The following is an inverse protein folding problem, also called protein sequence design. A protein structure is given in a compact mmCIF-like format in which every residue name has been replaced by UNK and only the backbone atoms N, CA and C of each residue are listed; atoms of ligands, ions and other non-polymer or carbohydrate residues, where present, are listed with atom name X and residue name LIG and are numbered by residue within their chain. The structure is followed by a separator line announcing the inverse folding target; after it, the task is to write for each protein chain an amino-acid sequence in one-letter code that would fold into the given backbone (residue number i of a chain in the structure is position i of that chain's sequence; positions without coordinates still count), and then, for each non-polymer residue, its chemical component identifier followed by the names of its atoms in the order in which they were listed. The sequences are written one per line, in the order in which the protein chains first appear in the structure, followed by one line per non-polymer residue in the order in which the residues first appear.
data_IF_559564837707
#
_entry.id   IF_559564837707
#
_cell.length_a   1.000
_cell.length_b   1.000
_cell.length_c   1.000
_cell.angle_alpha   90.00
_cell.angle_beta   90.00
_cell.angle_gamma   90.00
#
_symmetry.space_group_name_H-M   'P 1'
#
loop_
_entity.id
_entity.type
_entity.pdbx_description
1 polymer ?
#
# COMPACT_ATOMS: atom_id res chain seq x y z
N UNK A 1 51.01 19.53 -57.16
CA UNK A 1 49.91 18.69 -57.03
C UNK A 1 49.29 18.96 -55.40
N UNK A 2 48.27 19.57 -55.17
CA UNK A 2 47.71 20.61 -54.48
C UNK A 2 46.64 19.70 -53.57
N UNK A 3 46.93 20.06 -52.01
CA UNK A 3 46.55 19.58 -50.99
C UNK A 3 46.00 20.90 -50.74
N UNK A 4 44.54 21.41 -51.30
CA UNK A 4 43.43 22.19 -50.74
C UNK A 4 42.49 21.70 -49.57
N UNK A 5 41.83 20.66 -50.57
CA UNK A 5 40.30 20.82 -50.14
C UNK A 5 39.83 20.01 -48.71
N UNK A 6 40.46 19.62 -47.91
CA UNK A 6 39.95 19.39 -46.27
C UNK A 6 39.60 20.27 -45.61
N UNK A 7 40.23 21.34 -45.67
CA UNK A 7 39.74 22.78 -45.28
C UNK A 7 38.37 23.26 -45.66
N UNK A 8 38.12 23.67 -46.90
CA UNK A 8 36.63 23.49 -46.67
C UNK A 8 35.70 23.12 -46.28
N UNK A 9 35.63 21.95 -46.45
CA UNK A 9 34.33 21.22 -45.94
C UNK A 9 34.14 20.76 -43.59
N UNK A 10 35.30 21.17 -43.06
CA UNK A 10 35.34 21.26 -42.10
C UNK A 10 35.13 22.22 -41.30
N UNK A 11 34.82 23.74 -41.89
CA UNK A 11 34.18 24.74 -41.82
C UNK A 11 32.49 24.39 -41.11
N UNK A 12 31.69 24.16 -42.31
CA UNK A 12 30.48 24.10 -42.70
C UNK A 12 29.98 22.79 -41.22
N UNK A 13 30.50 21.95 -41.18
CA UNK A 13 30.57 20.34 -40.51
C UNK A 13 30.34 20.77 -38.85
N UNK A 14 31.73 22.00 -39.27
CA UNK A 14 31.61 22.06 -37.19
C UNK A 14 30.58 23.10 -36.90
N UNK A 15 29.90 24.16 -37.77
CA UNK A 15 28.89 24.84 -37.93
C UNK A 15 27.76 23.85 -37.48
N UNK A 16 26.90 23.11 -38.36
CA UNK A 16 25.97 22.01 -38.20
C UNK A 16 26.33 21.74 -36.97
N UNK A 17 27.43 20.92 -36.28
CA UNK A 17 27.46 20.32 -35.18
C UNK A 17 27.23 21.45 -34.05
N UNK A 18 27.78 22.46 -34.01
CA UNK A 18 27.28 23.98 -33.28
C UNK A 18 25.70 24.41 -33.00
N UNK A 19 25.51 24.07 -34.40
CA UNK A 19 23.77 24.34 -34.47
C UNK A 19 22.95 22.78 -33.65
N UNK A 20 23.31 21.55 -33.77
CA UNK A 20 22.45 20.67 -33.58
C UNK A 20 22.90 20.84 -31.83
N UNK A 21 24.08 21.09 -31.38
CA UNK A 21 24.58 20.94 -29.92
C UNK A 21 23.63 22.22 -29.63
N UNK A 22 23.41 23.03 -30.05
CA UNK A 22 22.67 24.47 -29.37
C UNK A 22 21.30 23.89 -29.59
N UNK A 23 20.29 23.80 -30.61
CA UNK A 23 19.39 23.18 -30.56
C UNK A 23 19.02 22.27 -29.50
N UNK A 24 20.16 20.76 -29.07
CA UNK A 24 20.15 19.98 -28.00
C UNK A 24 19.94 20.35 -26.60
N UNK A 25 20.58 21.98 -26.88
CA UNK A 25 21.03 22.63 -24.95
C UNK A 25 19.87 23.48 -25.08
N UNK A 26 19.03 23.88 -26.32
CA UNK A 26 17.54 25.05 -26.17
C UNK A 26 16.21 23.69 -25.94
N UNK A 27 16.62 22.80 -26.78
CA UNK A 27 15.72 21.49 -26.74
C UNK A 27 15.30 22.03 -24.82
N UNK A 28 13.96 22.39 -24.80
CA UNK A 28 13.46 22.63 -23.46
C UNK A 28 13.43 21.00 -22.82
N UNK A 29 14.09 21.00 -21.23
CA UNK A 29 13.55 19.82 -20.51
C UNK A 29 12.19 19.42 -20.34
N UNK A 30 12.38 17.89 -21.15
CA UNK A 30 11.25 17.61 -21.08
C UNK A 30 9.84 18.31 -20.45
N UNK A 31 8.81 19.27 -20.86
CA UNK A 31 7.88 19.55 -20.32
C UNK A 31 7.80 18.83 -18.51
N UNK A 32 7.81 19.41 -17.94
CA UNK A 32 7.55 19.04 -16.45
C UNK A 32 6.06 18.89 -16.46
N UNK A 33 5.88 17.83 -16.05
CA UNK A 33 4.38 17.68 -16.47
C UNK A 33 3.67 17.97 -15.44
N UNK A 34 1.98 19.27 -15.85
CA UNK A 34 2.08 20.04 -14.52
C UNK A 34 1.28 18.88 -13.58
N UNK A 35 2.49 19.18 -12.07
CA UNK A 35 1.35 18.25 -11.33
C UNK A 35 0.28 18.87 -10.84
N UNK A 36 -0.86 17.69 -11.29
CA UNK A 36 -2.05 18.29 -11.06
C UNK A 36 -2.88 18.84 -9.58
N UNK A 37 -3.27 19.84 -9.92
CA UNK A 37 -3.66 20.74 -8.47
C UNK A 37 -4.40 20.05 -7.79
N UNK A 38 -3.82 19.26 -6.97
CA UNK A 38 -4.52 18.57 -6.27
C UNK A 38 -5.24 19.30 -5.31
N UNK A 39 -6.79 19.46 -5.67
CA UNK A 39 -7.81 20.15 -4.65
C UNK A 39 -6.97 20.11 -3.19
N UNK A 40 -7.15 21.28 -2.65
CA UNK A 40 -7.15 20.91 -0.87
C UNK A 40 -8.36 19.72 -0.23
N UNK A 41 -7.69 18.94 0.80
CA UNK A 41 -8.46 18.25 1.28
C UNK A 41 -9.92 18.76 2.20
N UNK A 42 -11.02 19.00 2.12
CA UNK A 42 -12.22 19.82 2.48
C UNK A 42 -12.68 18.58 3.44
N UNK A 43 -11.70 19.24 4.49
CA UNK A 43 -12.20 18.84 6.30
C UNK A 43 -13.44 18.80 6.44
N UNK A 44 -14.08 19.82 6.44
CA UNK A 44 -15.93 20.03 6.04
C UNK A 44 -17.12 18.88 6.24
N UNK A 45 -16.59 18.02 5.55
CA UNK A 45 -16.95 16.82 5.22
C UNK A 45 -16.84 15.32 5.96
N UNK A 46 -16.45 15.61 6.76
CA UNK A 46 -15.84 14.26 7.65
C UNK A 46 -17.02 12.83 8.08
N UNK A 47 -16.46 12.33 8.02
CA UNK A 47 -17.66 10.90 7.53
C UNK A 47 -17.28 10.25 8.83
N UNK A 48 -18.15 10.09 9.96
CA UNK A 48 -17.62 9.01 11.18
C UNK A 48 -17.91 7.38 11.20
N UNK A 49 -16.99 6.48 10.86
CA UNK A 49 -17.35 5.25 11.14
C UNK A 49 -17.62 4.59 12.09
N UNK A 50 -18.60 4.54 12.97
CA UNK A 50 -18.55 3.56 14.20
C UNK A 50 -18.31 2.24 13.91
N UNK A 51 -17.06 1.50 14.29
CA UNK A 51 -17.38 0.19 14.84
C UNK A 51 -18.68 -0.37 15.88
N UNK A 52 -18.83 -1.73 15.28
CA UNK A 52 -20.06 -1.91 16.27
C UNK A 52 -19.06 -2.90 17.57
N UNK A 53 -19.83 -2.35 18.87
CA UNK A 53 -20.01 -2.63 19.99
C UNK A 53 -18.87 -1.65 20.51
N UNK A 54 -18.21 -1.26 21.91
CA UNK A 54 -17.70 -0.68 22.56
C UNK A 54 -16.14 -1.03 22.70
N UNK A 55 -16.03 -2.18 22.83
CA UNK A 55 -14.83 -2.93 22.96
C UNK A 55 -13.67 -3.36 21.76
N UNK A 56 -13.81 -2.80 20.74
CA UNK A 56 -13.54 -2.70 19.70
C UNK A 56 -12.33 -2.06 19.31
N UNK A 57 -11.07 -2.23 19.18
CA UNK A 57 -10.19 -0.55 18.96
C UNK A 57 -9.73 -1.08 17.82
N UNK A 58 -10.01 -0.05 16.82
CA UNK A 58 -9.12 0.34 15.56
C UNK A 58 -9.71 1.84 14.74
N UNK A 59 -8.64 2.09 13.74
CA UNK A 59 -7.73 1.28 13.17
C UNK A 59 -6.02 2.05 13.66
N UNK A 60 -5.18 1.09 13.16
CA UNK A 60 -3.47 2.02 13.08
C UNK A 60 -3.44 2.06 11.42
N UNK A 61 -3.52 0.86 10.80
CA UNK A 61 -3.45 1.36 9.12
C UNK A 61 -5.17 1.38 8.94
N UNK A 62 -5.10 1.79 7.46
CA UNK A 62 -6.01 1.90 6.81
C UNK A 62 -5.68 1.72 5.15
N UNK A 63 -6.75 0.95 4.15
CA UNK A 63 -5.95 0.86 2.83
C UNK A 63 -7.42 1.08 2.19
N UNK A 64 -7.14 1.07 0.63
CA UNK A 64 -8.23 1.42 -0.25
C UNK A 64 -8.06 -0.13 -1.25
N UNK A 65 -8.50 -0.64 -1.90
CA UNK A 65 -8.46 -1.36 -3.11
C UNK A 65 -8.03 -0.72 -4.60
N UNK A 66 -7.61 -1.34 -5.55
CA UNK A 66 -7.39 -0.88 -6.77
C UNK A 66 -8.49 -0.14 -7.25
N UNK A 67 -10.14 -0.53 -6.70
CA UNK A 67 -11.13 -0.37 -7.22
C UNK A 67 -11.33 0.89 -6.80
N UNK A 68 -10.81 1.32 -5.84
CA UNK A 68 -11.42 2.54 -5.02
C UNK A 68 -12.28 1.99 -3.93
N UNK A 69 -12.33 0.85 -3.44
CA UNK A 69 -13.45 0.25 -2.58
C UNK A 69 -12.74 0.15 -0.52
N UNK A 70 -13.50 0.41 0.13
CA UNK A 70 -13.04 0.52 1.20
C UNK A 70 -13.90 1.76 2.28
N UNK A 71 -13.05 2.27 3.02
CA UNK A 71 -11.61 1.70 3.64
C UNK A 71 -11.56 0.11 4.08
N UNK A 72 -10.67 -0.06 4.11
CA UNK A 72 -10.11 -1.53 4.92
C UNK A 72 -9.36 -1.00 6.39
N UNK A 73 -9.59 -1.80 7.30
CA UNK A 73 -8.93 -1.67 8.16
C UNK A 73 -9.42 -2.49 9.38
N UNK A 74 -7.92 -2.88 10.05
CA UNK A 74 -7.17 -3.55 11.41
C UNK A 74 -8.62 -3.81 12.61
N UNK A 75 -8.27 -4.31 13.25
CA UNK A 75 -9.13 -3.99 14.39
C UNK A 75 -8.84 -4.92 15.76
N UNK A 76 -8.77 -4.78 16.56
CA UNK A 76 -8.21 -5.67 17.67
C UNK A 76 -8.64 -7.10 18.08
N UNK A 77 -9.87 -7.46 17.28
CA UNK A 77 -10.46 -8.91 17.42
C UNK A 77 -9.42 -9.85 16.58
N UNK A 78 -7.88 -8.88 16.11
CA UNK A 78 -7.90 -10.25 14.91
C UNK A 78 -8.17 -10.05 13.67
N UNK A 79 -9.14 -9.25 13.32
CA UNK A 79 -10.13 -9.04 11.65
C UNK A 79 -9.08 -8.06 10.79
N UNK A 80 -9.42 -7.88 9.82
CA UNK A 80 -9.58 -6.66 8.66
C UNK A 80 -10.98 -7.16 8.46
N UNK A 81 -11.68 -5.32 9.07
CA UNK A 81 -13.21 -4.93 8.70
C UNK A 81 -13.22 -4.49 7.14
N UNK A 82 -14.32 -4.14 6.25
CA UNK A 82 -14.09 -3.47 5.15
C UNK A 82 -15.43 -2.66 5.28
N UNK A 83 -15.57 -1.25 5.20
CA UNK A 83 -16.33 -0.63 5.00
C UNK A 83 -17.65 -0.09 3.62
N UNK A 84 -18.38 -0.53 3.67
CA UNK A 84 -19.17 -1.23 2.42
C UNK A 84 -20.47 0.31 2.32
N UNK A 85 -20.17 1.35 2.88
CA UNK A 85 -21.26 2.19 2.69
C UNK A 85 -22.27 2.42 4.09
N UNK A 86 -23.38 3.51 3.74
CA UNK A 86 -23.80 3.60 5.19
C UNK A 86 -24.78 2.60 5.73
N UNK A 87 -25.38 1.87 4.76
CA UNK A 87 -26.24 0.82 4.61
C UNK A 87 -25.73 -0.27 4.98
N UNK A 88 -24.92 -0.66 4.57
CA UNK A 88 -23.71 -1.96 5.20
C UNK A 88 -22.93 -2.11 5.89
N UNK A 89 -22.85 -0.93 6.26
CA UNK A 89 -21.42 -0.77 7.53
C UNK A 89 -20.31 -1.29 7.23
N UNK A 90 -19.69 -2.03 8.18
CA UNK A 90 -18.88 -2.85 8.37
C UNK A 90 -18.81 -4.27 8.59
N UNK A 91 -18.31 -5.33 7.85
CA UNK A 91 -18.56 -6.22 7.53
C UNK A 91 -16.65 -6.76 7.44
N UNK A 92 -16.71 -8.20 7.99
CA UNK A 92 -15.30 -8.58 8.26
C UNK A 92 -14.71 -8.53 7.03
N UNK A 93 -13.58 -8.56 6.25
CA UNK A 93 -13.50 -8.76 4.73
C UNK A 93 -12.24 -10.55 5.09
N UNK A 94 -11.39 -10.01 6.05
CA UNK A 94 -10.07 -11.75 6.15
C UNK A 94 -10.00 -11.40 7.81
N UNK A 95 -9.42 -12.89 8.00
CA UNK A 95 -8.97 -12.96 9.49
C UNK A 95 -7.49 -13.89 9.21
N UNK A 96 -6.65 -13.84 10.30
CA UNK A 96 -5.27 -14.83 9.81
C UNK A 96 -5.91 -16.64 10.84
N UNK A 97 -4.86 -17.50 10.09
CA UNK A 97 -5.21 -18.57 10.53
C UNK A 97 -5.54 -18.79 11.60
N UNK A 98 -6.15 -20.19 12.20
CA UNK A 98 -6.88 -20.14 13.99
C UNK A 98 -7.84 -19.13 13.86
N UNK A 99 -8.16 -18.61 13.40
CA UNK A 99 -9.21 -17.41 14.25
C UNK A 99 -10.61 -18.10 14.23
N UNK A 100 -11.34 -17.51 15.58
CA UNK A 100 -12.41 -18.14 16.23
C UNK A 100 -13.29 -17.41 16.70
N UNK A 101 -14.47 -17.35 16.35
CA UNK A 101 -14.90 -15.60 17.15
C UNK A 101 -15.48 -15.42 18.17
N UNK A 102 -15.90 -16.43 19.03
CA UNK A 102 -16.07 -17.12 20.06
C UNK A 102 -14.96 -16.64 21.25
N UNK A 103 -13.88 -17.09 20.65
CA UNK A 103 -12.26 -16.97 21.51
C UNK A 103 -12.14 -15.25 21.33
N UNK A 104 -12.29 -15.10 20.42
CA UNK A 104 -11.53 -13.52 19.65
C UNK A 104 -12.29 -12.11 19.75
N UNK A 105 -13.57 -12.43 20.16
CA UNK A 105 -14.31 -11.38 20.84
C UNK A 105 -14.29 -10.99 22.09
N UNK A 106 -13.79 -9.83 21.92
CA UNK A 106 -13.43 -9.13 22.91
C UNK A 106 -14.80 -9.19 24.01
N UNK A 107 -14.45 -8.99 25.66
CA UNK A 107 -15.56 -9.15 26.63
C UNK A 107 -15.17 -7.78 27.20
N UNK A 108 -15.90 -8.08 28.73
CA UNK A 108 -14.88 -6.85 29.70
C UNK A 108 -14.54 -8.00 30.82
N UNK A 109 -14.44 -9.01 30.62
CA UNK A 109 -13.89 -10.26 31.41
C UNK A 109 -12.52 -10.64 30.62
N UNK A 110 -12.65 -10.52 29.29
CA UNK A 110 -11.16 -11.13 28.40
C UNK A 110 -11.22 -9.72 27.14
N UNK A 111 -10.28 -9.02 27.34
CA UNK A 111 -9.94 -7.51 26.86
C UNK A 111 -9.40 -8.63 25.57
N UNK A 112 -9.49 -7.56 24.41
CA UNK A 112 -8.95 -8.20 23.02
C UNK A 112 -7.14 -8.19 23.25
N UNK A 113 -6.51 -7.32 23.82
CA UNK A 113 -5.12 -7.44 24.55
C UNK A 113 -4.68 -9.14 25.07
N UNK A 114 -5.38 -9.92 25.25
CA UNK A 114 -5.37 -11.14 26.24
C UNK A 114 -5.31 -11.83 25.50
N UNK A 115 -6.19 -11.84 23.87
CA UNK A 115 -6.50 -13.10 22.98
C UNK A 115 -5.59 -12.57 21.73
N UNK A 116 -4.78 -11.05 21.62
CA UNK A 116 -4.16 -10.65 20.22
C UNK A 116 -3.28 -11.53 19.78
N UNK A 117 -2.22 -12.50 20.48
CA UNK A 117 -1.31 -13.29 20.52
C UNK A 117 -1.64 -14.68 19.44
N UNK A 118 -3.29 -14.89 20.13
CA UNK A 118 -4.01 -15.84 19.05
C UNK A 118 -4.88 -15.67 17.54
N UNK A 119 -5.50 -14.42 18.37
CA UNK A 119 -6.28 -13.77 17.40
C UNK A 119 -5.75 -13.11 16.17
N UNK A 120 -4.74 -12.49 16.63
CA UNK A 120 -3.79 -11.33 15.66
C UNK A 120 -4.38 -10.19 15.66
N UNK A 121 -3.35 -9.27 15.55
CA UNK A 121 -3.89 -8.05 15.50
C UNK A 121 -2.92 -7.58 14.40
N UNK A 122 -4.03 -7.02 13.23
CA UNK A 122 -3.62 -6.24 11.74
C UNK A 122 -3.12 -4.95 12.05
N UNK A 123 -1.95 -4.89 12.06
CA UNK A 123 -1.83 -2.98 12.23
C UNK A 123 -1.33 -2.93 10.97
N UNK A 124 -0.50 -3.75 9.78
CA UNK A 124 -0.16 -2.62 8.55
C UNK A 124 -0.90 -3.20 7.20
N UNK A 125 -1.66 -2.32 6.85
CA UNK A 125 -2.54 -2.86 5.22
C UNK A 125 -2.19 -2.40 3.95
N UNK A 126 -1.68 -3.26 3.08
CA UNK A 126 -1.64 -2.75 1.77
C UNK A 126 -2.05 -3.64 0.71
N UNK A 127 -2.46 -3.28 -0.38
CA UNK A 127 -2.71 -3.87 -1.19
C UNK A 127 -2.11 -3.72 -2.65
N UNK A 128 -1.82 -5.26 -3.28
CA UNK A 128 -0.90 -5.07 -4.69
C UNK A 128 -2.64 -4.92 -5.23
N UNK A 129 -2.52 -3.87 -5.90
CA UNK A 129 -3.58 -3.22 -7.17
C UNK A 129 -3.45 -4.62 -8.30
N UNK A 130 -2.32 -5.11 -9.00
CA UNK A 130 -1.78 -5.79 -10.01
C UNK A 130 -3.06 -7.34 -9.79
N UNK A 131 -2.51 -7.38 -8.81
CA UNK A 131 -3.49 -9.04 -8.48
C UNK A 131 -4.72 -9.16 -7.03
N UNK A 132 -5.25 -7.55 -6.77
CA UNK A 132 -6.43 -7.96 -6.08
C UNK A 132 -5.53 -8.21 -4.40
N UNK A 133 -4.25 -8.63 -4.16
CA UNK A 133 -4.24 -9.54 -3.01
C UNK A 133 -4.12 -8.22 -1.99
N UNK A 134 -4.76 -8.44 -0.49
CA UNK A 134 -4.25 -7.62 0.51
C UNK A 134 -2.87 -8.09 1.26
N UNK A 135 -1.68 -7.59 1.83
CA UNK A 135 -1.23 -7.94 2.00
C UNK A 135 -1.63 -7.47 3.72
N UNK A 136 -1.02 -8.24 4.38
CA UNK A 136 -1.67 -7.72 6.02
C UNK A 136 0.00 -7.93 6.97
N UNK A 137 0.44 -7.16 7.79
CA UNK A 137 1.12 -7.14 8.68
C UNK A 137 0.69 -7.40 10.22
N UNK A 138 0.58 -8.74 10.57
CA UNK A 138 0.24 -8.61 11.77
C UNK A 138 0.87 -8.80 12.61
N UNK A 139 0.88 -8.10 14.23
CA UNK A 139 1.86 -7.99 15.06
C UNK A 139 2.12 -9.69 15.46
N UNK A 140 1.28 -10.53 15.52
CA UNK A 140 1.85 -11.77 15.82
C UNK A 140 1.92 -12.78 14.99
N UNK A 141 1.36 -12.58 14.04
CA UNK A 141 1.14 -14.05 12.79
C UNK A 141 2.64 -13.18 11.95
N UNK A 142 3.16 -12.38 11.63
CA UNK A 142 3.96 -11.87 10.70
C UNK A 142 3.46 -11.47 9.23
N UNK A 143 3.85 -11.43 8.34
CA UNK A 143 3.24 -11.09 7.22
C UNK A 143 2.36 -12.17 6.61
N UNK A 144 1.05 -11.82 6.12
CA UNK A 144 0.34 -12.76 5.72
C UNK A 144 -0.59 -12.03 4.33
N UNK A 145 -1.06 -12.99 3.56
CA UNK A 145 -1.44 -12.17 2.41
C UNK A 145 -3.08 -12.86 2.04
N UNK A 146 -4.29 -11.87 1.71
CA UNK A 146 -5.49 -12.62 1.28
C UNK A 146 -6.00 -12.03 0.31
N UNK A 147 -6.90 -13.08 -0.79
CA UNK A 147 -7.19 -12.70 -1.86
C UNK A 147 -7.97 -11.45 -2.20
N UNK A 148 -8.55 -10.77 -2.81
CA UNK A 148 -9.49 -9.65 -2.73
C UNK A 148 -11.00 -10.76 -2.84
N UNK A 149 -10.53 -11.86 -3.07
CA UNK A 149 -12.64 -12.44 -2.33
C UNK A 149 -12.40 -12.05 -0.63
N UNK A 150 -11.30 -11.68 -0.09
CA UNK A 150 -11.27 -12.32 1.57
C UNK A 150 -11.02 -13.55 1.93
N UNK A 151 -11.13 -13.68 3.68
CA UNK A 151 -11.45 -14.70 3.87
C UNK A 151 -10.62 -14.95 5.05
N UNK A 152 -10.04 -16.08 5.11
CA UNK A 152 -8.68 -16.99 5.97
C UNK A 152 -7.60 -16.07 4.81
N UNK A 153 -6.46 -15.74 6.04
CA UNK A 153 -5.16 -14.54 5.38
C UNK A 153 -4.46 -16.01 5.03
N UNK A 154 -2.85 -16.27 4.42
CA UNK A 154 -2.22 -17.38 4.50
C UNK A 154 -0.98 -16.61 4.76
N UNK A 155 -0.59 -17.19 5.71
CA UNK A 155 1.60 -16.56 6.60
C UNK A 155 2.27 -16.73 5.36
N UNK A 156 3.07 -16.03 4.94
CA UNK A 156 3.73 -15.23 3.46
C UNK A 156 5.31 -15.27 4.41
N UNK A 157 5.50 -14.96 5.33
CA UNK A 157 6.98 -14.62 6.27
C UNK A 157 6.82 -14.76 7.33
N UNK A 158 6.60 -15.25 8.42
CA UNK A 158 6.64 -15.68 9.94
C UNK A 158 8.37 -15.13 10.80
N UNK A 159 8.97 -15.25 9.23
CA UNK A 159 10.51 -15.41 10.15
C UNK A 159 11.56 -14.97 9.03
N UNK A 160 12.43 -14.01 9.26
CA UNK A 160 13.29 -13.35 8.49
C UNK A 160 15.09 -13.98 8.72
N UNK A 161 15.77 -14.88 8.34
CA UNK A 161 16.92 -15.17 8.09
C UNK A 161 17.01 -16.18 9.70
N UNK A 162 16.21 -17.50 9.74
CA UNK A 162 15.97 -17.92 10.95
C UNK A 162 15.33 -16.64 11.96
N UNK A 163 15.26 -16.08 12.54
CA UNK A 163 14.72 -15.03 13.63
C UNK A 163 13.42 -14.65 13.05
N UNK A 164 12.14 -14.95 13.96
CA UNK A 164 11.32 -14.99 14.09
C UNK A 164 10.97 -13.38 14.44
N UNK A 165 9.69 -13.22 13.11
CA UNK A 165 9.23 -12.00 13.49
C UNK A 165 8.24 -11.73 14.69
N UNK A 166 8.45 -11.15 15.82
CA UNK A 166 7.27 -10.91 17.12
C UNK A 166 6.94 -9.53 17.24
N UNK A 167 6.68 -8.58 16.26
CA UNK A 167 5.80 -7.32 16.11
C UNK A 167 5.84 -6.78 14.14
N UNK A 168 5.19 -7.49 13.62
CA UNK A 168 5.15 -6.65 12.14
C UNK A 168 4.08 -5.94 12.24
N UNK A 169 4.44 -4.83 11.82
CA UNK A 169 3.71 -3.54 12.28
C UNK A 169 3.50 -2.54 11.20
N UNK A 170 4.27 -2.41 9.69
CA UNK A 170 3.80 -2.22 8.81
C UNK A 170 4.38 -2.85 7.33
N UNK A 171 3.42 -2.88 6.34
CA UNK A 171 4.45 -3.35 5.38
C UNK A 171 3.46 -2.65 3.84
N UNK A 172 4.08 -2.03 2.97
CA UNK A 172 4.44 -1.36 1.95
C UNK A 172 4.45 -2.74 0.42
N UNK A 173 4.03 -2.51 -0.75
CA UNK A 173 4.19 -2.92 -1.65
C UNK A 173 4.11 -2.08 -3.26
N UNK A 174 5.18 -2.37 -3.60
CA UNK A 174 5.96 -1.67 -4.84
C UNK A 174 4.52 -1.78 -5.96
N UNK A 175 3.84 -1.60 -6.77
CA UNK A 175 2.78 -1.17 -7.38
C UNK A 175 3.56 -2.23 -8.89
N UNK A 176 4.63 -1.50 -9.75
CA UNK A 176 5.29 -1.81 -10.66
C UNK A 176 6.06 -2.94 -10.70
N UNK A 177 6.54 -3.57 -8.95
CA UNK A 177 7.29 -5.43 -8.93
C UNK A 177 6.27 -5.85 -8.40
N UNK A 178 5.16 -5.79 -7.90
CA UNK A 178 4.71 -6.43 -6.50
C UNK A 178 5.45 -7.03 -5.24
N UNK A 179 7.17 -6.12 -5.32
CA UNK A 179 7.94 -6.53 -3.85
C UNK A 179 6.64 -5.80 -2.64
N UNK A 180 7.62 -6.94 -1.69
CA UNK A 180 6.23 -6.59 -0.57
C UNK A 180 8.04 -6.08 0.36
N UNK A 181 7.63 -4.80 0.79
CA UNK A 181 8.44 -4.12 1.67
C UNK A 181 8.23 -4.03 3.58
#
# INVERSE_FOLDING_TARGET
MGITTAKKLLTPAISLLAAVVLLVLLLPCVAARPVPETDSIDGSRSLHLPLRGSLLRGPESVAFDGAGAGPYSGVSDGRVLRWNGQARRWSTYAYGPGYNAKACTASRTRPAEVTESRCGRPLGLRFYHGSGNLYIADAYKGLMRVGPGGGEATVVAAAADGVPLRFTNGVDVDQATGEVL
#
